data_IF_154354823505
#
_entry.id   IF_154354823505
#
_cell.length_a   1.000
_cell.length_b   1.000
_cell.length_c   1.000
_cell.angle_alpha   90.00
_cell.angle_beta   90.00
_cell.angle_gamma   90.00
#
_symmetry.space_group_name_H-M   'P 1'
#
loop_
_entity.id
_entity.type
_entity.pdbx_description
1 polymer ?
#
# COMPACT_ATOMS: atom_id res chain seq x y z
N UNK A 1 -0.77 11.34 25.53
CA UNK A 1 -0.25 11.55 24.48
C UNK A 1 -0.41 10.35 23.58
N UNK A 2 -0.44 10.18 22.13
CA UNK A 2 -0.35 8.93 21.49
C UNK A 2 0.84 8.78 21.24
N UNK A 3 0.88 7.39 21.36
CA UNK A 3 1.94 6.36 20.90
C UNK A 3 2.18 6.06 19.30
N UNK A 4 2.70 6.23 18.31
CA UNK A 4 2.41 5.57 16.93
C UNK A 4 3.08 4.28 17.23
N UNK A 5 1.92 3.22 16.38
CA UNK A 5 2.40 1.76 16.99
C UNK A 5 3.58 1.62 15.58
N UNK A 6 3.79 2.44 14.52
CA UNK A 6 4.68 2.27 13.80
C UNK A 6 5.86 3.82 13.81
N UNK A 7 6.50 3.58 13.38
CA UNK A 7 7.31 5.14 12.85
C UNK A 7 6.65 5.57 11.33
N UNK A 8 6.52 6.81 11.38
CA UNK A 8 6.05 7.76 10.65
C UNK A 8 4.68 7.29 9.87
N UNK A 9 3.92 6.52 10.53
CA UNK A 9 2.75 5.95 9.83
C UNK A 9 1.63 6.05 11.01
N UNK A 10 0.73 6.90 10.72
CA UNK A 10 -0.33 6.92 11.79
C UNK A 10 -1.46 5.55 11.35
N UNK A 11 -2.17 4.79 13.06
CA UNK A 11 -3.22 4.27 12.80
C UNK A 11 -4.24 4.56 12.15
N UNK A 12 -4.59 5.46 11.75
CA UNK A 12 -5.84 6.30 11.08
C UNK A 12 -5.41 6.36 9.37
N UNK A 13 -4.26 6.48 9.03
CA UNK A 13 -4.15 6.26 7.95
C UNK A 13 -4.01 4.82 7.02
N UNK A 14 -3.95 3.88 7.92
CA UNK A 14 -3.36 2.30 7.87
C UNK A 14 -4.88 1.65 8.45
N UNK A 15 -6.00 2.18 9.11
CA UNK A 15 -7.15 1.60 9.23
C UNK A 15 -8.46 1.12 8.38
N UNK A 16 -9.59 0.14 8.17
CA UNK A 16 -10.00 0.29 7.39
C UNK A 16 -11.44 1.61 7.32
N UNK A 17 -11.00 2.08 6.00
CA UNK A 17 -12.21 3.25 5.86
C UNK A 17 -13.50 2.95 6.25
N UNK A 18 -14.11 1.72 6.40
CA UNK A 18 -15.48 1.32 6.63
C UNK A 18 -15.55 0.71 7.79
N UNK A 19 -14.61 0.42 8.14
CA UNK A 19 -14.55 -0.63 9.96
C UNK A 19 -14.12 -0.18 10.58
N UNK A 20 -13.01 0.49 10.70
CA UNK A 20 -12.49 1.17 11.20
C UNK A 20 -10.92 0.19 11.82
N UNK A 21 -10.77 -1.45 11.51
CA UNK A 21 -10.41 -2.18 12.00
C UNK A 21 -9.13 -2.01 11.39
N UNK A 22 -7.49 -2.44 11.98
CA UNK A 22 -6.19 -2.35 11.49
C UNK A 22 -5.55 -3.88 11.54
N UNK A 23 -5.41 -4.31 10.62
CA UNK A 23 -4.77 -5.34 10.40
C UNK A 23 -3.54 -5.70 10.25
N UNK A 24 -2.34 -5.01 9.88
CA UNK A 24 -1.02 -4.80 9.18
C UNK A 24 -0.42 -5.80 9.86
N UNK A 25 0.47 -6.14 8.76
CA UNK A 25 1.27 -7.11 8.44
C UNK A 25 2.31 -6.59 9.42
N UNK A 26 3.13 -7.36 10.36
CA UNK A 26 4.29 -6.63 10.95
C UNK A 26 5.61 -6.67 9.95
N UNK A 27 5.99 -7.72 9.27
CA UNK A 27 7.04 -7.47 7.83
C UNK A 27 6.73 -6.65 6.97
N UNK A 28 5.21 -6.48 6.78
CA UNK A 28 5.21 -5.43 5.73
C UNK A 28 5.66 -4.19 6.09
N UNK A 29 5.37 -4.00 7.16
CA UNK A 29 5.51 -2.37 7.95
C UNK A 29 6.53 -2.17 8.05
N UNK A 30 7.49 -3.47 8.31
CA UNK A 30 8.81 -3.24 8.61
C UNK A 30 9.45 -2.95 7.10
N UNK A 31 9.29 -3.05 6.33
CA UNK A 31 9.73 -2.85 4.82
C UNK A 31 8.91 -1.68 4.08
N UNK A 32 7.62 -1.00 4.86
CA UNK A 32 7.39 -0.20 4.30
C UNK A 32 7.73 0.97 5.27
N UNK A 33 8.53 1.36 6.57
CA UNK A 33 9.27 1.86 7.22
C UNK A 33 10.51 2.06 6.49
N UNK A 34 11.12 1.19 6.33
CA UNK A 34 13.01 0.97 5.27
C UNK A 34 12.61 2.02 3.95
N UNK A 35 11.40 1.82 3.27
CA UNK A 35 11.59 2.25 1.99
C UNK A 35 10.92 4.00 2.39
N UNK A 36 10.17 4.37 3.22
CA UNK A 36 10.01 5.50 3.90
C UNK A 36 11.26 5.98 4.15
N UNK A 37 12.26 5.44 5.01
CA UNK A 37 13.63 5.86 5.58
C UNK A 37 14.63 6.29 4.31
N UNK A 38 14.54 5.19 3.23
CA UNK A 38 15.92 5.33 2.35
C UNK A 38 14.61 6.65 1.01
N UNK A 39 13.71 7.01 0.93
CA UNK A 39 12.46 7.87 0.34
C UNK A 39 13.07 9.63 1.26
N UNK A 40 13.29 9.22 2.33
CA UNK A 40 13.63 10.62 3.29
C UNK A 40 12.76 11.51 2.56
N UNK A 41 11.78 11.63 2.34
CA UNK A 41 10.16 12.48 2.17
C UNK A 41 8.87 11.99 2.71
N UNK A 42 7.86 12.47 3.26
CA UNK A 42 6.60 12.08 3.85
C UNK A 42 6.04 11.27 2.62
N UNK A 43 5.48 9.68 3.22
CA UNK A 43 4.40 9.09 2.02
C UNK A 43 3.15 9.50 2.96
N UNK A 44 1.99 9.66 2.15
CA UNK A 44 1.06 9.80 2.64
C UNK A 44 0.01 8.41 2.26
N UNK A 45 -0.33 7.49 3.05
CA UNK A 45 -0.93 6.65 2.83
C UNK A 45 -2.90 7.41 2.60
N UNK A 46 -3.34 6.77 1.65
CA UNK A 46 -4.57 6.61 0.93
C UNK A 46 -5.14 5.71 1.20
N UNK A 47 -4.55 4.26 1.06
CA UNK A 47 -5.41 3.27 1.53
C UNK A 47 -4.48 2.48 2.01
N UNK A 48 -4.78 1.77 3.56
CA UNK A 48 -4.66 0.44 4.31
C UNK A 48 -4.75 -0.99 4.28
N UNK A 49 -4.88 -1.19 5.41
CA UNK A 49 -6.00 -2.23 5.50
C UNK A 49 -7.54 -2.21 5.28
N UNK A 50 -8.09 -3.29 4.74
CA UNK A 50 -9.67 -2.96 3.80
C UNK A 50 -9.98 -4.67 4.82
N UNK A 51 -11.45 -4.41 5.30
CA UNK A 51 -11.98 -5.54 5.88
C UNK A 51 -12.41 -6.68 4.68
N UNK A 52 -12.92 -7.56 4.94
CA UNK A 52 -13.82 -8.48 3.54
C UNK A 52 -15.14 -7.38 2.73
N UNK A 53 -15.70 -6.79 4.01
CA UNK A 53 -17.12 -6.55 3.36
C UNK A 53 -16.49 -5.02 3.17
N UNK A 54 -15.89 -3.90 3.79
CA UNK A 54 -15.66 -2.72 2.83
C UNK A 54 -14.83 -2.90 1.26
N UNK A 55 -14.28 -3.63 1.57
CA UNK A 55 -13.39 -4.37 -0.17
C UNK A 55 -14.84 -5.04 -0.76
N UNK A 56 -15.90 -5.64 -0.40
CA UNK A 56 -16.89 -6.11 -1.16
C UNK A 56 -16.96 -4.84 -1.57
N UNK A 57 -17.60 -3.90 -0.77
CA UNK A 57 -18.88 -2.97 -0.94
C UNK A 57 -18.58 -1.50 -2.04
N UNK A 58 -16.62 -1.47 -1.99
CA UNK A 58 -16.01 -0.61 -2.83
C UNK A 58 -16.04 -1.25 -4.35
N UNK A 59 -16.12 -3.08 -4.62
CA UNK A 59 -15.89 -3.36 -5.48
C UNK A 59 -14.45 -3.73 -5.98
N UNK A 60 -13.78 -3.45 -4.70
CA UNK A 60 -11.95 -4.73 -4.72
C UNK A 60 -12.21 -5.92 -5.04
N UNK A 61 -11.12 -6.44 -5.23
CA UNK A 61 -10.78 -7.65 -6.03
C UNK A 61 -10.71 -8.54 -4.40
N UNK A 62 -11.59 -9.93 -4.59
CA UNK A 62 -11.44 -11.01 -3.40
C UNK A 62 -10.03 -11.28 -3.09
N UNK A 63 -8.85 -11.02 -4.09
CA UNK A 63 -7.98 -11.29 -3.81
C UNK A 63 -6.65 -10.29 -3.47
N UNK A 64 -7.43 -9.12 -3.15
CA UNK A 64 -6.33 -7.63 -2.90
C UNK A 64 -6.31 -8.22 -1.34
N UNK A 65 -4.27 -7.83 -1.76
CA UNK A 65 -3.69 -7.60 -0.49
C UNK A 65 -3.99 -6.86 0.58
N UNK A 66 -4.82 -5.79 0.15
CA UNK A 66 -5.40 -4.92 1.51
C UNK A 66 -6.09 -5.56 2.50
N UNK A 67 -6.80 -6.32 2.23
CA UNK A 67 -7.12 -7.45 3.20
C UNK A 67 -6.67 -8.12 3.99
N UNK A 68 -5.47 -8.61 3.47
CA UNK A 68 -4.31 -9.54 3.87
C UNK A 68 -3.30 -8.20 5.18
N UNK A 69 -3.42 -7.43 4.98
CA UNK A 69 -2.60 -5.97 5.82
C UNK A 69 -1.17 -6.53 4.92
N UNK A 70 -0.86 -6.57 3.71
CA UNK A 70 0.20 -6.85 2.88
C UNK A 70 0.10 -5.67 1.73
N UNK A 71 -0.62 -4.69 1.68
CA UNK A 71 -0.32 -3.45 1.10
C UNK A 71 -0.97 -2.18 1.41
N UNK A 72 -0.15 -1.13 0.48
CA UNK A 72 -0.83 0.60 0.92
C UNK A 72 -1.26 0.63 -0.05
N UNK A 73 -1.95 2.13 -0.03
CA UNK A 73 -1.86 2.67 -1.83
C UNK A 73 -1.15 4.09 -1.14
N UNK A 74 -0.18 4.51 -1.51
CA UNK A 74 0.76 5.78 -1.29
C UNK A 74 0.41 6.87 -2.64
N UNK A 75 -0.39 8.11 -1.78
CA UNK A 75 -0.52 8.90 -2.66
C UNK A 75 1.27 10.07 -3.29
N UNK A 76 0.78 10.47 -4.54
CA UNK A 76 1.80 10.39 -5.09
C UNK A 76 1.91 10.78 -6.66
N UNK A 77 2.85 11.77 -7.18
CA UNK A 77 2.82 11.83 -8.54
C UNK A 77 4.48 12.07 -8.85
N UNK A 78 4.66 12.06 -10.19
CA UNK A 78 5.59 12.39 -10.72
C UNK A 78 7.21 11.68 -9.94
N UNK A 79 8.36 12.94 -9.66
CA UNK A 79 9.45 12.25 -9.62
C UNK A 79 9.20 11.36 -8.13
N UNK A 80 8.13 11.80 -7.44
CA UNK A 80 8.00 11.06 -5.93
C UNK A 80 7.57 9.57 -6.50
N UNK A 81 6.77 10.07 -6.72
CA UNK A 81 6.19 8.19 -7.48
C UNK A 81 7.04 8.14 -8.21
N UNK A 82 8.20 8.04 -9.27
CA UNK A 82 9.66 7.48 -9.81
C UNK A 82 10.39 6.49 -8.45
N UNK A 83 10.55 7.57 -7.72
CA UNK A 83 11.75 7.16 -6.55
C UNK A 83 10.79 6.37 -5.94
N UNK A 84 9.83 6.07 -5.10
CA UNK A 84 8.79 5.22 -4.57
C UNK A 84 8.77 3.86 -5.74
N UNK A 85 8.65 4.06 -7.00
CA UNK A 85 8.75 2.25 -7.57
C UNK A 85 10.08 1.73 -7.40
N UNK A 86 11.16 2.33 -7.84
CA UNK A 86 12.74 2.51 -7.56
C UNK A 86 13.06 1.68 -6.02
N UNK A 87 12.34 2.52 -5.27
CA UNK A 87 12.83 1.91 -4.27
C UNK A 87 12.19 0.70 -3.70
N UNK A 88 10.87 0.98 -3.93
CA UNK A 88 10.07 -0.50 -3.89
C UNK A 88 10.65 -1.81 -4.57
N UNK A 89 10.97 -1.89 -5.61
CA UNK A 89 11.69 -2.64 -6.39
C UNK A 89 13.07 -3.28 -5.43
N UNK A 90 14.08 -2.12 -5.45
CA UNK A 90 15.24 -2.67 -4.35
C UNK A 90 14.81 -3.02 -2.94
N UNK A 91 13.98 -2.94 -2.53
CA UNK A 91 13.46 -3.40 -1.52
C UNK A 91 12.72 -4.85 -1.32
N UNK A 92 12.54 -5.32 -2.35
CA UNK A 92 11.93 -6.59 -2.67
C UNK A 92 10.42 -6.33 -2.49
N UNK A 93 9.42 -5.06 -2.67
CA UNK A 93 8.07 -5.20 -3.25
C UNK A 93 7.41 -6.03 -4.22
N UNK A 94 6.49 -7.07 -3.93
CA UNK A 94 6.16 -7.91 -4.99
C UNK A 94 5.17 -7.11 -5.84
N UNK A 95 4.46 -6.47 -5.44
CA UNK A 95 3.34 -6.14 -5.96
C UNK A 95 3.03 -4.31 -6.41
N UNK A 96 3.54 -4.20 -7.49
CA UNK A 96 3.04 -2.59 -7.67
C UNK A 96 1.97 -2.03 -8.97
N UNK A 97 1.27 -0.95 -8.75
CA UNK A 97 0.02 -1.05 -8.77
C UNK A 97 0.32 0.22 -9.40
N UNK A 98 0.35 0.86 -10.33
CA UNK A 98 0.31 2.51 -11.27
C UNK A 98 -0.66 3.01 -11.81
N UNK A 99 -1.26 4.04 -10.98
CA UNK A 99 -2.13 4.77 -11.52
C UNK A 99 -1.58 6.28 -10.99
N UNK A 100 -1.30 6.60 -12.20
CA UNK A 100 -0.66 8.22 -12.73
C UNK A 100 -1.38 8.78 -13.91
N UNK A 101 -2.72 8.78 -13.43
CA UNK A 101 -3.61 9.44 -14.90
C UNK A 101 -4.62 10.07 -14.12
N UNK A 102 -5.25 11.13 -14.45
CA UNK A 102 -6.08 11.95 -13.84
C UNK A 102 -5.68 12.91 -13.31
N UNK A 103 -6.80 13.76 -12.18
CA UNK A 103 -6.07 14.64 -11.31
C UNK A 103 -5.02 14.49 -10.36
N UNK A 104 -3.98 15.21 -10.24
CA UNK A 104 -3.16 14.99 -9.40
C UNK A 104 -3.40 14.44 -8.34
N UNK A 105 -3.99 14.61 -7.15
CA UNK A 105 -4.50 14.50 -6.37
C UNK A 105 -5.02 12.96 -6.19
N UNK A 106 -5.42 12.58 -6.71
CA UNK A 106 -5.68 11.33 -7.10
C UNK A 106 -5.06 10.23 -7.54
N UNK A 107 -3.79 10.87 -7.88
CA UNK A 107 -2.71 9.43 -8.09
C UNK A 107 -2.16 8.83 -7.31
N UNK A 108 -2.12 7.33 -7.16
CA UNK A 108 -1.34 6.64 -6.55
C UNK A 108 -0.20 5.66 -6.70
N UNK A 109 0.71 4.96 -5.98
CA UNK A 109 1.13 3.90 -6.37
C UNK A 109 0.55 2.69 -4.79
N UNK A 110 0.25 1.60 -5.27
CA UNK A 110 0.13 0.25 -4.47
C UNK A 110 1.30 -0.17 -4.86
N UNK A 111 1.60 -0.67 -3.08
CA UNK A 111 2.82 -1.53 -2.95
C UNK A 111 2.26 -2.71 -2.42
N UNK A 112 2.43 -4.12 -2.81
CA UNK A 112 2.48 -4.75 -1.78
C UNK A 112 3.49 -6.46 -1.42
N UNK A 113 3.06 -6.86 -0.73
CA UNK A 113 4.36 -8.17 -0.52
C UNK A 113 3.78 -9.67 -0.77
N UNK A 114 2.72 -9.54 -1.45
CA UNK A 114 2.17 -10.85 -1.56
C UNK A 114 2.51 -12.02 -2.24
N UNK A 115 2.47 -13.09 -2.36
CA UNK A 115 3.40 -13.60 -3.10
C UNK A 115 2.75 -14.94 -3.82
N UNK A 116 3.02 -15.37 -4.58
CA UNK A 116 2.59 -16.65 -5.47
C UNK A 116 1.84 -17.37 -5.05
N UNK A 117 2.32 -17.86 -3.61
CA UNK A 117 1.71 -18.97 -2.72
C UNK A 117 0.34 -18.71 -2.65
N UNK A 118 -0.36 -17.30 -2.59
CA UNK A 118 -1.81 -17.15 -2.60
C UNK A 118 -2.26 -17.96 -3.55
N UNK A 119 -3.25 -18.31 -4.29
CA UNK A 119 -3.70 -19.16 -5.44
C UNK A 119 -4.51 -17.75 -6.21
N UNK A 120 -4.00 -18.18 -7.68
CA UNK A 120 -4.28 -17.24 -8.20
C UNK A 120 -3.41 -15.60 -8.28
N UNK A 121 -3.33 -15.64 -7.25
CA UNK A 121 -2.18 -14.29 -7.63
C UNK A 121 -0.60 -14.46 -8.10
N UNK A 122 -0.39 -13.64 -9.08
CA UNK A 122 1.26 -13.60 -9.88
C UNK A 122 2.34 -12.77 -8.98
N UNK A 123 2.93 -13.07 -8.75
CA UNK A 123 4.02 -12.03 -7.94
C UNK A 123 5.27 -12.47 -8.40
N UNK A 124 6.77 -11.59 -8.38
CA UNK A 124 6.31 -10.16 -8.72
C UNK A 124 5.30 -9.88 -9.94
N UNK A 125 4.77 -8.94 -9.77
CA UNK A 125 3.97 -8.29 -11.06
C UNK A 125 3.68 -6.88 -10.95
N UNK A 126 3.66 -5.95 -12.02
CA UNK A 126 3.29 -5.22 -12.16
C UNK A 126 1.81 -4.77 -12.94
N UNK A 127 1.65 -3.37 -12.68
CA UNK A 127 -0.33 -3.18 -13.38
C UNK A 127 -0.47 -1.76 -13.08
N UNK A 128 -1.06 -1.56 -14.08
CA UNK A 128 -1.51 -0.19 -14.37
C UNK A 128 -3.15 0.02 -14.24
N UNK A 129 -3.70 0.77 -13.56
CA UNK A 129 -5.63 1.40 -13.44
C UNK A 129 -5.39 2.18 -14.54
N UNK A 130 -6.83 1.27 -14.92
CA UNK A 130 -7.54 2.18 -16.08
C UNK A 130 -7.97 3.90 -15.90
#
# INVERSE_FOLDING_TARGET
MMIKRWKYFSEDELRCKGTGEIKMNEEFMTKLIELREKLNQPMIITSGYRSEEHNNSIGGSYKSAHIRGLAVDVGCSGAKAYNIVKLAMELGFQGIGINQHGPHEKRFIHLDTMTSEVIGVSRPWIWSYK
#
